data_IF_163855159982
#
_entry.id   IF_163855159982
#
_cell.length_a   1.000
_cell.length_b   1.000
_cell.length_c   1.000
_cell.angle_alpha   90.00
_cell.angle_beta   90.00
_cell.angle_gamma   90.00
#
_symmetry.space_group_name_H-M   'P 1'
#
loop_
_entity.id
_entity.type
_entity.pdbx_description
1 polymer ?
#
# COMPACT_ATOMS: atom_id res chain seq x y z
N UNK A 1 -33.40 -45.07 14.75
CA UNK A 1 -35.19 -43.65 14.26
C UNK A 1 -34.39 -42.72 13.13
N UNK A 2 -33.70 -42.18 14.17
CA UNK A 2 -33.50 -40.93 13.03
C UNK A 2 -32.17 -41.00 11.97
N UNK A 3 -31.57 -42.07 11.82
CA UNK A 3 -31.41 -42.47 10.07
C UNK A 3 -32.07 -42.43 9.34
N UNK A 4 -33.15 -43.64 9.62
CA UNK A 4 -34.40 -43.89 8.58
C UNK A 4 -35.46 -42.51 8.72
N UNK A 5 -35.10 -41.64 9.12
CA UNK A 5 -36.01 -40.32 9.16
C UNK A 5 -35.24 -39.65 7.84
N UNK A 6 -33.89 -39.42 8.16
CA UNK A 6 -33.05 -38.81 7.22
C UNK A 6 -33.01 -39.00 5.60
N UNK A 7 -33.16 -40.98 5.57
CA UNK A 7 -33.26 -41.64 4.32
C UNK A 7 -34.96 -41.06 3.69
N UNK A 8 -35.52 -40.37 4.35
CA UNK A 8 -36.88 -40.38 3.84
C UNK A 8 -37.27 -39.19 3.72
N UNK A 9 -36.52 -37.96 3.86
CA UNK A 9 -36.32 -36.72 3.84
C UNK A 9 -35.66 -36.39 2.26
N UNK A 10 -36.60 -36.24 1.17
CA UNK A 10 -35.71 -35.87 -0.10
C UNK A 10 -35.56 -34.20 -0.41
N UNK A 11 -34.50 -33.84 -0.64
CA UNK A 11 -34.15 -32.24 -1.40
C UNK A 11 -34.05 -31.85 -2.44
N UNK A 12 -34.91 -31.46 -3.48
CA UNK A 12 -34.17 -31.45 -4.75
C UNK A 12 -34.40 -30.11 -5.18
N UNK A 13 -33.47 -29.70 -6.05
CA UNK A 13 -33.20 -28.75 -7.05
C UNK A 13 -34.52 -28.81 -8.22
N UNK A 14 -35.05 -27.48 -8.16
CA UNK A 14 -36.40 -27.51 -8.67
C UNK A 14 -36.28 -26.48 -10.02
N UNK A 15 -35.16 -25.31 -9.63
CA UNK A 15 -34.83 -24.53 -10.85
C UNK A 15 -33.95 -23.55 -10.08
N UNK A 16 -34.00 -21.83 -10.57
CA UNK A 16 -32.87 -20.78 -10.03
C UNK A 16 -33.27 -20.94 -8.63
N UNK A 17 -32.74 -21.16 -7.57
CA UNK A 17 -32.61 -20.67 -6.61
C UNK A 17 -34.61 -20.92 -5.36
N UNK A 18 -35.17 -22.08 -6.01
CA UNK A 18 -36.13 -23.26 -5.95
C UNK A 18 -35.62 -24.07 -5.41
N UNK A 19 -36.00 -24.95 -4.02
CA UNK A 19 -35.75 -25.87 -3.45
C UNK A 19 -37.06 -26.61 -2.61
N UNK A 20 -37.24 -27.68 -3.52
CA UNK A 20 -38.68 -28.35 -3.05
C UNK A 20 -38.29 -30.06 -1.66
N UNK A 21 -38.40 -29.62 -0.53
CA UNK A 21 -38.79 -30.79 0.29
C UNK A 21 -39.79 -31.52 0.38
N UNK A 22 -39.32 -33.24 -0.16
CA UNK A 22 -40.93 -34.24 0.01
C UNK A 22 -40.57 -35.39 1.18
N UNK A 23 -41.35 -35.53 2.13
CA UNK A 23 -41.31 -36.13 3.06
C UNK A 23 -42.35 -37.44 2.65
N UNK A 24 -42.32 -39.21 2.82
CA UNK A 24 -43.51 -39.42 2.63
C UNK A 24 -43.77 -40.20 4.14
N UNK A 25 -45.06 -40.42 4.28
CA UNK A 25 -45.71 -40.95 5.47
C UNK A 25 -47.43 -41.39 5.02
N UNK A 26 -47.22 -42.60 6.26
CA UNK A 26 -48.97 -43.19 5.43
C UNK A 26 -49.79 -42.31 6.73
N UNK A 27 -49.50 -41.25 7.99
CA UNK A 27 -50.26 -39.98 8.45
C UNK A 27 -49.91 -39.33 7.83
N UNK A 28 -50.81 -38.60 6.96
CA UNK A 28 -50.43 -37.19 6.64
C UNK A 28 -50.42 -35.83 7.30
N UNK A 29 -50.94 -36.00 8.88
CA UNK A 29 -50.62 -35.12 9.33
C UNK A 29 -49.29 -34.84 9.88
N UNK A 30 -48.66 -36.34 10.44
CA UNK A 30 -47.33 -36.41 10.37
C UNK A 30 -46.41 -36.04 8.88
N UNK A 31 -46.74 -36.11 8.13
CA UNK A 31 -46.12 -35.68 6.71
C UNK A 31 -45.78 -34.37 7.15
N UNK A 32 -46.99 -33.43 7.12
CA UNK A 32 -46.98 -32.27 7.09
C UNK A 32 -46.31 -31.85 8.34
N UNK A 33 -46.57 -32.06 9.40
CA UNK A 33 -45.85 -31.70 10.78
C UNK A 33 -44.06 -32.00 10.36
N UNK A 34 -43.37 -33.41 9.63
CA UNK A 34 -42.47 -32.89 9.84
C UNK A 34 -41.24 -31.89 8.79
N UNK A 35 -42.10 -32.15 7.34
CA UNK A 35 -41.86 -30.88 6.61
C UNK A 35 -41.91 -29.78 7.11
N UNK A 36 -42.91 -29.17 7.94
CA UNK A 36 -42.85 -28.10 8.60
C UNK A 36 -41.29 -28.00 9.58
N UNK A 37 -41.30 -28.92 10.05
CA UNK A 37 -40.45 -28.52 11.57
C UNK A 37 -39.16 -28.61 10.65
N UNK A 38 -38.98 -29.32 9.17
CA UNK A 38 -37.94 -29.48 8.32
C UNK A 38 -37.57 -27.76 7.98
N UNK A 39 -38.50 -27.38 7.82
CA UNK A 39 -38.41 -25.72 7.30
C UNK A 39 -38.26 -25.26 8.29
N UNK A 40 -38.83 -24.97 9.15
CA UNK A 40 -38.55 -24.06 10.78
C UNK A 40 -37.09 -24.44 11.42
N UNK A 41 -36.52 -25.53 11.29
CA UNK A 41 -35.22 -25.49 11.56
C UNK A 41 -34.23 -25.06 10.62
N UNK A 42 -34.56 -25.19 9.22
CA UNK A 42 -33.22 -24.20 8.17
C UNK A 42 -34.07 -23.20 7.93
N UNK A 43 -34.81 -22.75 8.23
CA UNK A 43 -35.37 -21.37 8.69
C UNK A 43 -34.31 -20.28 9.94
N UNK A 44 -34.52 -21.06 11.06
CA UNK A 44 -33.94 -20.64 12.39
C UNK A 44 -32.38 -21.02 12.23
N UNK A 45 -31.33 -22.03 11.99
CA UNK A 45 -30.01 -22.42 11.12
C UNK A 45 -29.95 -21.27 10.37
N UNK A 46 -30.67 -21.21 9.57
CA UNK A 46 -30.03 -20.14 8.29
C UNK A 46 -29.64 -18.80 8.84
N UNK A 47 -30.62 -18.38 9.74
CA UNK A 47 -30.97 -17.12 10.13
C UNK A 47 -29.67 -16.71 11.54
N UNK A 48 -29.38 -18.41 12.42
CA UNK A 48 -28.66 -17.92 13.64
C UNK A 48 -27.29 -18.16 12.81
N UNK A 49 -26.54 -18.92 11.97
CA UNK A 49 -25.15 -19.14 11.15
C UNK A 49 -24.87 -17.44 11.24
N UNK A 50 -25.49 -16.29 10.32
CA UNK A 50 -25.39 -15.28 10.12
C UNK A 50 -25.12 -14.23 11.10
N UNK A 51 -26.12 -14.42 12.07
CA UNK A 51 -25.95 -13.52 13.32
C UNK A 51 -24.57 -14.11 13.91
N UNK A 52 -24.03 -15.61 14.10
CA UNK A 52 -23.37 -15.53 14.70
C UNK A 52 -21.99 -15.34 13.98
N UNK A 53 -21.75 -15.64 12.85
CA UNK A 53 -20.45 -15.06 11.94
C UNK A 53 -20.48 -13.81 12.14
N UNK A 54 -21.75 -12.75 12.31
CA UNK A 54 -21.85 -11.00 12.48
C UNK A 54 -21.14 -10.91 14.00
N UNK A 55 -21.71 -11.70 15.10
CA UNK A 55 -21.05 -11.49 16.23
C UNK A 55 -19.31 -11.95 15.85
N UNK A 56 -18.78 -12.61 15.47
CA UNK A 56 -17.87 -13.26 15.62
C UNK A 56 -17.02 -12.17 15.11
N UNK A 57 -17.24 -11.79 13.94
CA UNK A 57 -16.45 -10.56 13.04
C UNK A 57 -16.47 -9.28 13.99
N UNK A 58 -17.27 -9.29 14.39
CA UNK A 58 -17.39 -7.84 15.61
C UNK A 58 -16.66 -8.17 16.58
N UNK A 59 -16.35 -9.27 16.91
CA UNK A 59 -15.44 -9.55 18.32
C UNK A 59 -14.25 -9.15 18.09
N UNK A 60 -13.70 -9.86 16.95
CA UNK A 60 -12.58 -9.79 16.36
C UNK A 60 -12.18 -8.19 16.13
N UNK A 61 -13.13 -7.71 15.81
CA UNK A 61 -13.12 -6.08 15.15
C UNK A 61 -12.92 -5.14 16.79
N UNK A 62 -13.39 -5.66 17.55
CA UNK A 62 -13.27 -4.81 19.15
C UNK A 62 -11.73 -5.53 19.70
N UNK A 63 -11.34 -6.48 19.31
CA UNK A 63 -10.54 -7.02 20.31
C UNK A 63 -8.62 -6.38 19.51
N UNK A 64 -8.95 -6.04 17.81
CA UNK A 64 -8.34 -5.53 17.30
C UNK A 64 -8.09 -3.96 17.58
N UNK A 65 -9.09 -3.63 18.04
CA UNK A 65 -9.58 -2.38 17.86
C UNK A 65 -8.97 -1.83 19.27
N UNK A 66 -8.89 -2.57 20.51
CA UNK A 66 -8.42 -2.12 21.81
C UNK A 66 -6.76 -2.48 21.29
N UNK A 67 -6.24 -3.51 20.70
CA UNK A 67 -4.87 -3.58 20.35
C UNK A 67 -4.02 -2.58 19.63
N UNK A 68 -4.72 -2.15 18.50
CA UNK A 68 -4.32 -0.59 18.00
C UNK A 68 -4.99 0.48 18.43
N UNK A 69 -5.31 0.56 19.73
CA UNK A 69 -5.90 1.49 20.32
C UNK A 69 -5.15 1.56 21.51
N UNK A 70 -4.27 0.46 22.34
CA UNK A 70 -3.11 0.34 23.18
C UNK A 70 -1.51 0.62 21.98
N UNK A 71 -1.47 0.39 20.77
CA UNK A 71 -0.75 0.86 20.21
C UNK A 71 -0.35 2.54 19.57
N UNK A 72 -1.98 3.05 19.66
CA UNK A 72 -1.56 4.24 19.42
C UNK A 72 -1.31 5.38 20.04
N UNK A 73 -1.67 4.79 21.37
CA UNK A 73 -1.65 5.40 22.93
C UNK A 73 0.14 5.29 22.90
N UNK A 74 0.68 4.13 22.63
CA UNK A 74 2.34 3.87 22.85
C UNK A 74 2.85 4.93 22.02
N UNK A 75 2.63 4.86 20.79
CA UNK A 75 2.99 5.84 19.64
C UNK A 75 2.88 7.39 19.85
N UNK A 76 1.93 7.76 20.55
CA UNK A 76 1.77 9.00 21.11
C UNK A 76 2.49 9.86 22.49
N UNK A 77 2.86 8.51 23.08
CA UNK A 77 3.34 8.63 24.29
C UNK A 77 5.31 8.77 23.86
N UNK A 78 5.17 7.95 23.12
CA UNK A 78 6.57 7.91 22.46
C UNK A 78 7.00 8.94 21.38
N UNK A 79 5.93 9.16 20.75
CA UNK A 79 6.32 10.87 20.09
C UNK A 79 6.34 12.21 20.94
N UNK A 80 5.45 11.77 21.77
CA UNK A 80 5.12 13.21 23.26
C UNK A 80 6.97 13.31 23.59
N UNK A 81 7.39 12.17 24.18
CA UNK A 81 8.38 11.90 25.22
C UNK A 81 9.56 12.47 24.11
N UNK A 82 9.79 11.74 22.76
CA UNK A 82 10.67 12.09 22.18
C UNK A 82 10.50 13.72 21.42
N UNK A 83 9.51 14.24 21.66
CA UNK A 83 9.40 16.04 21.48
C UNK A 83 9.92 16.70 22.87
N UNK A 84 9.48 16.44 24.00
CA UNK A 84 10.00 16.73 24.71
C UNK A 84 11.43 16.46 25.29
N UNK A 85 12.04 15.60 25.00
CA UNK A 85 13.59 14.96 25.13
C UNK A 85 14.50 16.12 24.27
N UNK A 86 14.03 16.22 23.25
CA UNK A 86 14.39 17.06 22.08
C UNK A 86 14.37 18.57 22.11
N UNK A 87 13.57 19.45 22.86
CA UNK A 87 13.68 20.35 22.64
C UNK A 87 14.69 21.58 22.06
N UNK A 88 14.31 22.42 21.38
CA UNK A 88 15.62 23.37 20.74
C UNK A 88 16.30 22.38 19.74
N UNK A 89 15.56 20.92 19.54
CA UNK A 89 16.34 20.80 18.00
C UNK A 89 15.45 20.21 17.30
N UNK A 90 13.95 20.81 17.10
CA UNK A 90 13.43 21.01 16.36
C UNK A 90 13.31 21.61 15.17
N UNK A 91 12.64 21.19 14.07
CA UNK A 91 12.98 22.07 12.67
C UNK A 91 11.89 23.31 13.10
N UNK A 92 10.82 23.31 13.41
CA UNK A 92 9.59 24.69 13.90
C UNK A 92 10.80 26.13 14.22
N UNK A 93 11.50 25.34 15.23
CA UNK A 93 12.16 26.58 15.82
C UNK A 93 13.33 27.10 15.43
N UNK A 94 13.78 26.66 14.01
CA UNK A 94 15.51 26.94 14.44
C UNK A 94 16.10 26.99 13.10
N UNK A 95 15.28 27.16 11.81
CA UNK A 95 15.76 27.38 10.36
C UNK A 95 16.77 28.07 10.00
N UNK A 96 17.24 28.57 11.34
CA UNK A 96 18.45 29.90 11.31
C UNK A 96 20.13 28.84 11.10
N UNK A 97 20.23 27.66 11.45
CA UNK A 97 21.44 27.00 11.58
C UNK A 97 22.35 26.63 10.34
N UNK A 98 21.67 26.67 9.62
CA UNK A 98 22.41 26.33 7.86
C UNK A 98 22.69 27.85 7.46
N UNK A 99 22.20 29.04 7.74
CA UNK A 99 22.89 30.14 7.46
C UNK A 99 23.75 30.79 8.41
N UNK A 100 23.88 30.18 9.57
CA UNK A 100 24.68 30.64 10.67
C UNK A 100 25.82 30.44 10.01
N UNK A 101 25.95 28.93 9.66
CA UNK A 101 27.45 28.10 9.65
C UNK A 101 27.71 28.57 8.02
N UNK A 102 26.76 28.85 7.21
CA UNK A 102 27.22 29.47 5.74
C UNK A 102 27.91 31.06 6.31
N UNK A 103 27.48 31.90 7.19
CA UNK A 103 27.61 33.00 7.64
C UNK A 103 29.35 32.66 8.32
N UNK A 104 29.33 31.87 9.03
CA UNK A 104 30.53 31.85 9.75
C UNK A 104 31.94 31.37 9.05
N UNK A 105 31.19 30.27 7.82
CA UNK A 105 32.31 29.63 6.76
C UNK A 105 33.23 30.92 6.09
N UNK A 106 31.78 32.04 5.69
CA UNK A 106 32.63 32.86 5.17
C UNK A 106 33.35 34.28 5.73
N UNK A 107 33.14 34.00 7.38
CA UNK A 107 33.90 35.26 8.25
C UNK A 107 35.17 34.23 8.38
N UNK A 108 35.42 32.81 8.28
CA UNK A 108 36.41 32.32 8.33
C UNK A 108 37.39 32.59 6.94
N UNK A 109 36.39 32.78 5.73
CA UNK A 109 37.19 32.97 4.80
C UNK A 109 37.99 34.22 4.74
N UNK A 110 37.14 35.18 5.13
CA UNK A 110 37.22 36.77 5.10
C UNK A 110 38.97 37.01 5.98
N UNK A 111 38.65 36.11 7.00
CA UNK A 111 39.96 35.99 8.08
C UNK A 111 41.22 35.16 7.63
N UNK A 112 41.06 34.26 6.99
CA UNK A 112 41.98 33.58 6.31
C UNK A 112 42.67 34.68 5.37
N UNK A 113 41.96 35.16 4.39
CA UNK A 113 42.61 36.47 4.04
C UNK A 113 43.09 37.46 4.18
N UNK A 114 42.56 37.61 5.53
CA UNK A 114 43.61 38.65 5.76
C UNK A 114 44.76 38.56 6.87
N UNK A 115 44.49 37.38 7.06
CA UNK A 115 45.76 36.59 8.25
C UNK A 115 46.67 36.76 7.09
N UNK A 116 46.59 35.86 5.60
CA UNK A 116 47.66 36.40 4.82
C UNK A 116 48.06 37.62 4.41
N UNK A 117 47.55 38.15 4.15
CA UNK A 117 47.64 39.44 3.75
C UNK A 117 48.84 40.16 4.63
N UNK A 118 48.34 40.02 5.90
CA UNK A 118 49.16 40.28 6.99
C UNK A 118 50.70 39.58 7.16
N UNK A 119 50.86 38.09 7.10
CA UNK A 119 52.07 37.20 6.81
C UNK A 119 52.78 37.99 5.44
N UNK A 120 52.07 38.39 4.19
CA UNK A 120 53.07 38.80 3.17
C UNK A 120 53.19 40.17 3.56
N UNK A 121 52.70 40.93 4.56
CA UNK A 121 53.13 42.31 5.23
C UNK A 121 54.46 41.92 6.33
N UNK A 122 54.25 41.15 6.97
CA UNK A 122 55.21 40.57 7.59
C UNK A 122 56.72 39.93 7.45
N UNK A 123 56.23 39.16 6.14
CA UNK A 123 57.79 38.77 5.70
C UNK A 123 58.25 40.21 4.45
N UNK A 124 57.39 41.12 3.77
CA UNK A 124 58.35 41.88 3.37
C UNK A 124 59.06 43.44 4.74
N UNK A 125 58.35 43.07 5.67
CA UNK A 125 58.54 43.91 7.12
C UNK A 125 59.98 43.59 6.98
N UNK A 126 59.93 42.35 7.36
CA UNK A 126 61.19 41.25 7.94
C UNK A 126 62.14 41.20 6.49
N UNK A 127 62.15 41.01 6.03
CA UNK A 127 63.30 41.33 5.03
C UNK A 127 63.66 42.94 4.71
N UNK A 128 63.26 43.89 4.67
CA UNK A 128 63.55 45.54 4.71
C UNK A 128 64.46 45.41 6.40
N UNK A 129 63.84 44.98 7.33
CA UNK A 129 64.93 45.02 8.67
C UNK A 129 66.20 44.16 8.43
N UNK A 130 66.42 42.88 7.67
CA UNK A 130 67.05 42.22 7.50
C UNK A 130 68.28 42.85 6.48
N UNK A 131 67.33 43.52 5.90
CA UNK A 131 68.49 44.15 4.58
C UNK A 131 69.21 45.32 5.49
N UNK A 132 68.19 46.15 6.30
CA UNK A 132 68.79 47.23 7.25
C UNK A 132 69.91 46.88 7.80
N UNK A 133 69.87 45.49 8.91
CA UNK A 133 71.06 45.02 9.49
C UNK A 133 72.14 44.51 8.94
N UNK A 134 71.77 44.33 7.55
CA UNK A 134 73.45 44.51 6.93
C UNK A 134 73.56 45.39 6.17
N UNK A 135 73.72 46.18 6.76
CA UNK A 135 74.24 47.70 6.35
C UNK A 135 73.94 48.38 4.56
N UNK A 136 72.55 47.58 4.25
CA UNK A 136 72.46 48.63 3.06
C UNK A 136 71.00 49.34 3.01
N UNK A 137 71.32 50.21 4.34
CA UNK A 137 70.48 51.50 3.95
C UNK A 137 70.90 52.39 2.67
N UNK A 138 69.62 52.46 2.01
CA UNK A 138 69.84 53.36 1.14
C UNK A 138 69.70 54.85 1.68
N UNK A 139 70.92 55.63 1.82
CA UNK A 139 71.02 57.13 2.52
C UNK A 139 71.05 57.70 1.16
N UNK A 140 70.03 58.37 1.46
CA UNK A 140 69.38 59.18 0.71
C UNK A 140 70.06 60.40 0.73
N UNK A 141 70.83 60.90 0.05
CA UNK A 141 71.78 62.02 0.42
C UNK A 141 71.55 63.42 0.53
N UNK A 142 70.03 63.52 -0.49
CA UNK A 142 69.23 64.71 -0.41
C UNK A 142 68.44 65.11 0.69
N UNK A 143 68.39 64.43 2.02
CA UNK A 143 67.82 64.41 3.10
C UNK A 143 68.70 64.61 4.15
N UNK A 144 69.82 64.61 4.09
CA UNK A 144 71.15 64.96 4.85
C UNK A 144 70.94 66.03 5.67
N UNK A 145 70.57 66.47 7.34
CA UNK A 145 70.58 68.32 7.71
C UNK A 145 71.81 69.02 7.28
N UNK A 146 73.11 68.33 6.96
CA UNK A 146 73.87 69.44 6.60
C UNK A 146 74.26 69.38 5.22
N UNK A 147 73.57 68.71 4.12
CA UNK A 147 73.47 68.58 3.23
C UNK A 147 71.98 69.49 2.54
N UNK A 148 71.11 69.79 3.20
CA UNK A 148 69.84 70.93 3.03
C UNK A 148 70.42 72.03 3.70
N UNK A 149 71.14 72.59 4.24
CA UNK A 149 71.70 73.17 4.67
C UNK A 149 72.92 74.58 3.88
N UNK A 150 73.87 73.58 3.31
CA UNK A 150 74.60 73.71 1.88
C UNK A 150 73.47 74.04 0.98
N UNK A 151 72.45 73.26 0.65
CA UNK A 151 71.64 73.22 -0.54
C UNK A 151 70.77 75.22 -0.44
N UNK A 152 70.55 75.00 1.22
CA UNK A 152 69.81 76.75 0.86
C UNK A 152 70.69 77.67 1.15
N UNK A 153 71.90 77.68 1.96
CA UNK A 153 73.09 78.25 1.74
C UNK A 153 73.37 78.90 0.31
N UNK A 154 73.89 77.66 -0.46
CA UNK A 154 74.19 77.79 -2.14
C UNK A 154 73.13 78.45 -2.93
N UNK A 155 71.33 78.24 -2.67
CA UNK A 155 70.36 79.26 -3.46
C UNK A 155 70.66 80.43 -3.20
N UNK A 156 70.55 81.08 -1.73
CA UNK A 156 70.50 82.27 -1.25
C UNK A 156 71.87 83.33 -2.10
N UNK A 157 72.73 82.45 -1.94
CA UNK A 157 74.52 82.97 -2.68
C UNK A 157 73.62 83.22 -4.18
N UNK A 158 72.80 82.24 -4.70
CA UNK A 158 72.50 82.51 -6.22
C UNK A 158 71.97 83.48 -6.40
N UNK A 159 70.55 83.98 -5.54
CA UNK A 159 69.67 84.91 -5.73
C UNK A 159 70.68 85.93 -5.25
N UNK A 160 71.67 86.20 -4.81
CA UNK A 160 72.82 87.52 -4.38
C UNK A 160 73.41 87.42 -5.79
N UNK A 161 74.00 86.46 -6.35
CA UNK A 161 74.45 86.56 -7.78
C UNK A 161 73.49 87.24 -8.66
N UNK A 162 72.51 86.58 -8.73
CA UNK A 162 71.11 87.16 -9.86
C UNK A 162 71.13 88.78 -9.82
N UNK A 163 70.53 89.20 -8.52
CA UNK A 163 70.55 90.59 -8.54
C UNK A 163 72.06 91.79 -8.68
N UNK A 164 73.17 90.98 -8.28
CA UNK A 164 74.40 91.84 -8.72
C UNK A 164 74.52 91.88 -9.97
N UNK A 165 74.11 90.88 -10.84
CA UNK A 165 74.18 90.63 -12.01
C UNK A 165 73.64 91.86 -12.65
N UNK A 166 72.35 91.90 -12.28
CA UNK A 166 71.38 93.15 -12.52
C UNK A 166 71.95 94.23 -13.05
N UNK A 167 72.95 94.83 -12.02
CA UNK A 167 73.33 95.78 -11.62
C UNK A 167 74.67 96.29 -12.08
N UNK A 168 75.77 94.91 -12.24
CA UNK A 168 77.23 94.64 -12.61
C UNK A 168 77.30 94.08 -13.83
N UNK A 169 78.47 94.21 -14.18
CA UNK A 169 78.93 93.40 -15.41
C UNK A 169 79.58 92.26 -14.58
N UNK A 170 79.94 90.61 -15.67
CA UNK A 170 80.39 90.10 -14.95
C UNK A 170 82.31 90.07 -14.25
N UNK A 171 82.87 90.96 -14.95
CA UNK A 171 84.12 91.28 -14.47
C UNK A 171 84.29 92.19 -13.12
N UNK A 172 83.11 92.46 -12.69
CA UNK A 172 83.06 93.35 -11.57
C UNK A 172 83.67 91.87 -9.99
N UNK A 173 84.65 92.68 -9.02
CA UNK A 173 84.83 91.74 -8.26
C UNK A 173 84.31 90.94 -7.12
N UNK A 174 82.97 91.44 -6.91
CA UNK A 174 81.66 91.17 -6.10
C UNK A 174 81.04 89.97 -6.70
N UNK A 175 81.31 90.15 -7.89
CA UNK A 175 80.82 88.91 -8.66
C UNK A 175 81.44 87.44 -9.09
N UNK A 176 82.82 87.92 -8.83
CA UNK A 176 83.72 86.78 -9.02
C UNK A 176 83.92 85.98 -8.30
N UNK A 177 84.13 87.29 -6.73
CA UNK A 177 83.77 86.69 -4.99
C UNK A 177 82.63 85.58 -4.96
N UNK A 178 81.88 86.14 -5.62
CA UNK A 178 80.24 85.34 -5.04
C UNK A 178 80.53 84.12 -5.64
N UNK A 179 81.10 83.97 -6.95
CA UNK A 179 80.78 83.12 -7.97
C UNK A 179 81.75 81.82 -7.53
N UNK A 180 82.73 82.12 -6.84
CA UNK A 180 84.17 81.54 -6.25
C UNK A 180 83.42 80.62 -5.31
N UNK A 181 82.71 81.49 -4.43
CA UNK A 181 82.06 81.25 -2.90
C UNK A 181 81.04 80.13 -3.13
N UNK A 182 80.40 80.53 -4.49
CA UNK A 182 78.76 79.11 -4.52
C UNK A 182 80.08 78.07 -5.18
N UNK A 183 80.89 78.04 -5.89
CA UNK A 183 81.98 76.72 -6.31
C UNK A 183 82.38 75.75 -5.34
N UNK A 184 82.79 76.46 -4.48
CA UNK A 184 83.21 76.26 -3.20
C UNK A 184 82.09 75.39 -1.93
N UNK A 185 81.35 75.81 -2.09
CA UNK A 185 79.83 75.60 -1.32
C UNK A 185 79.38 73.77 -2.22
N UNK A 186 79.50 74.36 -3.44
CA UNK A 186 78.72 73.28 -4.19
C UNK A 186 80.13 72.13 -4.38
N UNK A 187 81.20 72.60 -3.96
CA UNK A 187 82.49 71.33 -3.87
C UNK A 187 82.13 70.66 -2.86
N UNK A 188 81.87 71.55 -1.53
CA UNK A 188 81.84 70.99 -0.10
C UNK A 188 80.67 70.13 -0.17
N UNK A 189 79.25 70.67 -0.57
CA UNK A 189 78.30 69.61 -0.99
C UNK A 189 78.51 68.52 -1.26
N UNK A 190 78.99 68.53 -2.78
CA UNK A 190 78.91 67.48 -3.13
C UNK A 190 80.45 66.40 -2.50
N UNK A 191 81.10 66.78 -1.71
CA UNK A 191 82.31 65.80 -1.24
C UNK A 191 81.67 65.51 0.00
N UNK A 192 80.17 66.04 0.60
CA UNK A 192 79.76 65.88 1.98
C UNK A 192 78.70 64.49 1.69
N UNK A 193 78.29 64.52 0.28
CA UNK A 193 77.87 63.88 -0.12
C UNK A 193 78.23 62.26 -0.57
N UNK A 194 79.99 62.50 -1.46
CA UNK A 194 80.61 61.44 -1.36
C UNK A 194 81.17 61.28 -0.25
N UNK A 195 80.97 61.39 0.87
CA UNK A 195 81.76 60.58 1.96
C UNK A 195 80.22 60.11 2.43
N UNK A 196 78.81 60.87 2.47
CA UNK A 196 77.97 59.85 2.82
C UNK A 196 78.09 58.62 2.20
N UNK A 197 78.00 58.55 1.17
CA UNK A 197 77.75 57.53 -0.05
C UNK A 197 78.75 56.54 0.14
N UNK A 198 80.08 57.11 0.79
CA UNK A 198 81.31 55.94 1.20
C UNK A 198 80.78 55.28 2.32
N UNK A 199 80.32 56.09 3.33
CA UNK A 199 79.55 55.09 4.80
C UNK A 199 78.60 54.92 5.03
N UNK A 200 77.85 54.80 3.30
CA UNK A 200 76.99 53.62 3.10
C UNK A 200 77.54 51.74 3.47
N UNK A 201 78.92 51.77 3.84
CA UNK A 201 79.60 50.18 4.18
C UNK A 201 79.62 49.76 5.22
N UNK A 202 79.05 50.10 6.79
CA UNK A 202 79.59 49.31 7.58
C UNK A 202 79.36 49.76 8.96
N UNK A 203 77.90 50.71 9.37
CA UNK A 203 77.36 50.42 10.74
C UNK A 203 75.84 50.85 10.73
N UNK A 204 75.39 49.38 11.04
CA UNK A 204 73.91 49.46 11.33
C UNK A 204 73.68 50.17 12.30
N UNK A 205 72.97 51.06 12.59
CA UNK A 205 72.68 52.23 13.98
C UNK A 205 71.24 51.54 14.18
N UNK A 206 71.42 51.08 15.62
CA UNK A 206 69.87 50.49 15.78
C UNK A 206 68.94 51.94 16.08
N UNK A 207 69.41 53.19 16.47
CA UNK A 207 69.06 54.73 16.74
C UNK A 207 68.50 55.20 15.27
N UNK A 208 68.43 54.39 14.64
CA UNK A 208 67.97 55.30 12.80
C UNK A 208 66.10 55.32 13.49
N UNK A 209 65.83 56.77 12.86
CA UNK A 209 64.40 56.40 12.97
C UNK A 209 63.70 55.83 12.29
N UNK A 210 64.37 55.33 11.26
CA UNK A 210 63.59 54.43 9.83
C UNK A 210 63.33 53.09 10.48
N UNK A 211 64.53 52.53 11.46
CA UNK A 211 64.19 51.22 11.55
C UNK A 211 63.22 51.51 13.03
N UNK A 212 63.67 52.32 13.67
CA UNK A 212 62.84 52.17 14.66
C UNK A 212 61.23 52.25 14.17
N UNK A 213 60.35 52.82 12.92
CA UNK A 213 59.25 53.01 12.56
C UNK A 213 59.00 51.66 11.52
N UNK A 214 60.17 50.85 11.66
CA UNK A 214 59.69 49.75 10.51
C UNK A 214 59.34 48.92 11.91
N UNK A 215 60.54 48.25 12.48
CA UNK A 215 59.83 47.60 14.16
C UNK A 215 58.95 47.96 14.70
N UNK A 216 58.54 49.20 14.94
CA UNK A 216 56.88 49.57 15.67
C UNK A 216 56.43 48.73 14.63
N UNK A 217 56.08 49.34 13.13
CA UNK A 217 54.98 48.50 12.02
C UNK A 217 55.08 46.91 12.12
N UNK A 218 55.89 46.57 12.03
CA UNK A 218 55.92 44.90 12.31
C UNK A 218 55.70 43.89 13.52
N UNK A 219 55.93 44.63 14.51
CA UNK A 219 55.33 44.37 16.03
C UNK A 219 54.06 44.91 16.06
N UNK A 220 53.09 45.57 15.34
CA UNK A 220 51.71 45.97 15.50
C UNK A 220 51.55 44.74 14.39
N UNK A 221 51.70 44.62 13.07
CA UNK A 221 51.21 43.27 12.54
C UNK A 221 51.69 42.38 13.11
N UNK A 222 52.47 42.11 13.70
CA UNK A 222 52.80 40.67 13.98
C UNK A 222 51.23 40.69 15.58
N UNK A 223 51.20 41.41 16.28
CA UNK A 223 50.08 41.43 16.91
C UNK A 223 48.83 41.64 16.37
N UNK A 224 48.46 41.76 15.54
CA UNK A 224 47.48 41.65 14.70
C UNK A 224 47.12 40.57 14.26
N UNK A 225 48.37 39.59 13.58
CA UNK A 225 48.35 38.29 12.96
C UNK A 225 48.02 37.71 14.31
N UNK A 226 48.16 37.42 15.37
CA UNK A 226 47.64 36.94 16.99
C UNK A 226 46.92 36.91 17.01
N UNK A 227 46.28 38.17 16.40
CA UNK A 227 44.85 39.02 17.00
C UNK A 227 43.59 37.75 16.32
N UNK A 228 44.22 37.85 14.72
CA UNK A 228 43.88 36.91 13.64
C UNK A 228 43.34 35.37 13.99
N UNK A 229 44.66 34.79 14.49
CA UNK A 229 44.97 33.41 14.63
C UNK A 229 43.70 33.16 15.32
N UNK A 230 43.79 34.38 16.68
CA UNK A 230 42.95 33.84 18.02
C UNK A 230 41.16 33.76 17.32
N UNK A 231 41.01 35.21 16.32
CA UNK A 231 39.43 35.03 15.76
C UNK A 231 39.44 33.81 15.31
N UNK A 232 40.37 33.17 14.40
CA UNK A 232 40.36 32.11 13.83
C UNK A 232 39.77 30.94 14.60
N UNK A 233 40.35 30.66 15.65
CA UNK A 233 40.40 29.67 16.68
C UNK A 233 38.69 29.78 16.98
N UNK A 234 38.70 30.62 17.20
CA UNK A 234 36.63 30.94 18.08
C UNK A 234 36.06 30.96 16.83
N UNK A 235 35.87 31.21 15.72
CA UNK A 235 35.02 30.51 14.69
C UNK A 235 35.34 29.22 14.51
N UNK A 236 36.18 28.55 14.35
CA UNK A 236 36.45 27.27 14.22
C UNK A 236 35.50 26.40 15.30
N UNK A 237 35.82 26.70 16.23
CA UNK A 237 35.07 26.39 17.45
C UNK A 237 33.03 26.49 17.19
N UNK A 238 33.49 27.70 16.84
CA UNK A 238 31.99 27.79 16.79
C UNK A 238 31.26 26.66 15.06
N UNK A 239 31.98 26.80 14.51
CA UNK A 239 31.44 26.32 13.23
C UNK A 239 31.57 24.60 13.50
N UNK A 240 32.50 23.95 14.30
CA UNK A 240 32.50 22.78 15.06
C UNK A 240 31.30 22.60 15.62
N UNK A 241 30.89 23.35 16.49
CA UNK A 241 29.36 23.17 17.32
C UNK A 241 28.45 23.82 16.50
N UNK A 242 28.22 24.23 15.28
CA UNK A 242 27.42 24.29 14.66
C UNK A 242 26.91 23.11 13.64
N UNK A 243 28.06 22.57 12.98
CA UNK A 243 27.75 21.50 12.28
C UNK A 243 27.88 20.24 13.35
N UNK A 244 27.81 20.07 14.70
CA UNK A 244 27.59 19.00 15.64
C UNK A 244 25.87 18.97 16.03
N UNK A 245 25.26 20.69 15.70
CA UNK A 245 24.42 20.84 15.92
C UNK A 245 23.37 20.38 14.77
N UNK A 246 23.97 20.85 13.89
CA UNK A 246 23.37 20.28 12.77
C UNK A 246 23.00 18.69 12.43
N UNK A 247 23.74 18.02 12.73
CA UNK A 247 24.08 16.82 12.16
C UNK A 247 22.93 16.10 13.45
N UNK A 248 22.74 16.53 14.94
CA UNK A 248 22.52 16.15 15.66
C UNK A 248 20.61 16.23 15.23
N UNK A 249 20.33 17.72 14.59
CA UNK A 249 19.12 18.36 14.11
C UNK A 249 19.02 17.18 13.18
N UNK A 250 19.51 16.77 12.05
CA UNK A 250 18.51 15.69 11.14
C UNK A 250 18.78 14.58 11.72
N UNK A 251 19.62 14.09 12.52
CA UNK A 251 18.90 13.06 13.11
C UNK A 251 17.65 13.25 13.92
N UNK A 252 17.50 14.02 14.53
CA UNK A 252 16.42 13.99 15.21
C UNK A 252 14.98 14.10 14.56
N UNK A 253 15.21 15.09 13.53
CA UNK A 253 14.12 15.88 12.49
C UNK A 253 14.13 13.86 11.77
N UNK A 254 14.59 13.65 11.53
CA UNK A 254 14.62 11.69 10.41
C UNK A 254 14.18 10.78 11.34
N UNK A 255 14.23 10.88 12.62
CA UNK A 255 13.66 10.11 13.35
C UNK A 255 11.85 10.90 13.86
N UNK A 256 11.85 12.39 14.21
CA UNK A 256 10.87 12.47 14.53
C UNK A 256 9.63 12.24 13.59
N UNK A 257 10.21 12.14 11.62
CA UNK A 257 9.48 12.01 10.67
C UNK A 257 9.04 10.33 10.73
N UNK A 258 10.12 9.38 11.54
CA UNK A 258 9.62 7.99 11.45
C UNK A 258 8.94 7.96 12.42
N UNK A 259 8.45 8.52 13.23
CA UNK A 259 7.91 8.75 14.57
C UNK A 259 6.46 8.96 14.22
N UNK A 260 6.35 10.30 13.76
CA UNK A 260 4.87 10.76 13.01
C UNK A 260 4.45 9.80 11.98
N UNK A 261 5.38 9.24 10.96
CA UNK A 261 4.90 8.21 10.09
C UNK A 261 3.77 7.08 10.75
N UNK A 262 4.56 6.58 12.25
CA UNK A 262 4.14 5.39 12.56
C UNK A 262 2.93 5.48 13.39
N UNK A 263 3.09 6.90 13.73
CA UNK A 263 2.06 7.36 14.41
C UNK A 263 0.80 7.66 13.52
N UNK A 264 0.70 8.06 12.57
CA UNK A 264 -0.15 8.34 11.51
C UNK A 264 -0.65 6.87 10.91
N UNK A 265 -0.20 6.40 10.82
CA UNK A 265 -0.19 4.95 10.47
C UNK A 265 -1.04 4.43 11.37
N UNK A 266 -0.97 4.07 12.65
CA UNK A 266 -1.37 3.54 13.52
C UNK A 266 -3.00 4.34 13.81
N UNK A 267 -2.85 5.79 13.48
CA UNK A 267 -4.41 6.37 13.36
C UNK A 267 -5.05 5.90 12.91
N UNK A 268 -4.56 6.18 11.03
CA UNK A 268 -5.65 5.27 10.07
C UNK A 268 -5.94 4.28 10.37
N UNK A 269 -4.97 3.28 10.42
CA UNK A 269 -5.36 1.32 10.97
C UNK A 269 -7.19 1.81 11.92
N UNK A 270 -6.38 2.15 12.98
CA UNK A 270 -7.49 2.18 14.11
C UNK A 270 -8.57 2.88 13.84
N UNK A 271 -8.62 4.60 13.47
CA UNK A 271 -9.86 4.98 13.01
C UNK A 271 -10.11 4.09 11.61
N UNK A 272 -9.72 3.40 10.79
CA UNK A 272 -10.42 1.91 9.49
C UNK A 272 -10.97 0.99 10.01
N UNK A 273 -10.33 0.28 11.44
CA UNK A 273 -11.06 -0.82 12.04
C UNK A 273 -12.31 -0.35 12.81
N UNK A 274 -12.34 0.77 13.09
CA UNK A 274 -13.48 1.50 14.12
C UNK A 274 -14.61 2.29 12.80
N UNK A 275 -14.20 2.18 11.47
CA UNK A 275 -15.58 2.77 10.86
C UNK A 275 -15.66 1.67 10.38
N UNK A 276 -15.42 0.29 9.80
CA UNK A 276 -15.81 -1.31 10.26
C UNK A 276 -16.38 -1.90 10.57
N UNK A 277 -16.19 -1.56 12.20
CA UNK A 277 -17.18 -1.76 13.13
C UNK A 277 -18.65 -1.23 13.47
N UNK A 278 -18.36 0.14 13.34
CA UNK A 278 -19.98 0.65 13.46
C UNK A 278 -20.08 -0.02 11.52
N UNK A 279 -19.88 -0.34 10.21
CA UNK A 279 -20.92 -0.42 9.68
C UNK A 279 -21.10 -1.62 9.49
N UNK A 280 -20.40 -2.80 10.67
CA UNK A 280 -20.71 -4.18 11.05
C UNK A 280 -21.64 -3.84 11.60
N UNK A 281 -21.94 -3.29 12.92
CA UNK A 281 -22.99 -2.48 13.71
C UNK A 281 -24.25 -2.57 12.95
N UNK A 282 -24.05 -1.14 12.40
CA UNK A 282 -25.30 -0.46 11.56
C UNK A 282 -26.10 -1.82 10.28
N UNK A 283 -24.98 -2.73 9.86
CA UNK A 283 -25.19 -4.11 9.20
C UNK A 283 -26.07 -5.07 9.56
N UNK A 284 -25.70 -5.27 11.09
CA UNK A 284 -26.68 -5.91 11.94
C UNK A 284 -28.07 -5.61 12.34
N UNK A 285 -28.13 -4.22 12.55
CA UNK A 285 -29.40 -3.67 13.24
C UNK A 285 -29.91 -3.38 11.84
N UNK A 286 -29.74 -3.39 10.35
CA UNK A 286 -30.69 -3.57 9.73
C UNK A 286 -31.13 -4.76 9.23
N UNK A 287 -30.45 -5.77 9.48
CA UNK A 287 -30.83 -7.16 9.14
C UNK A 287 -31.72 -7.69 10.30
N UNK A 288 -31.72 -6.71 11.75
CA UNK A 288 -32.61 -7.19 12.83
C UNK A 288 -33.91 -6.15 12.41
N UNK A 289 -33.80 -5.12 11.72
CA UNK A 289 -34.72 -4.19 11.46
C UNK A 289 -35.52 -4.78 9.84
N UNK A 290 -34.90 -5.49 9.13
CA UNK A 290 -35.07 -6.19 8.07
C UNK A 290 -35.94 -6.87 7.78
N UNK A 291 -36.60 -7.58 6.75
CA UNK A 291 -37.22 -8.84 7.12
C UNK A 291 -36.10 -9.93 6.73
N UNK A 292 -35.51 -10.70 7.74
CA UNK A 292 -34.30 -11.20 7.59
C UNK A 292 -34.09 -12.33 6.47
N UNK A 293 -35.31 -12.63 5.36
CA UNK A 293 -35.05 -14.14 4.93
C UNK A 293 -34.74 -13.85 3.75
N UNK A 294 -33.48 -14.70 3.47
CA UNK A 294 -33.13 -14.94 1.99
C UNK A 294 -33.81 -15.95 1.30
N UNK A 295 -34.77 -16.73 1.80
CA UNK A 295 -35.60 -17.57 2.00
C UNK A 295 -36.97 -17.47 2.20
N UNK A 296 -38.04 -17.29 1.04
CA UNK A 296 -39.22 -17.06 1.31
C UNK A 296 -40.07 -18.15 1.15
N UNK A 297 -40.76 -18.70 2.10
CA UNK A 297 -41.77 -20.03 1.42
C UNK A 297 -42.49 -19.54 0.77
N UNK A 298 -42.51 -19.88 -0.32
CA UNK A 298 -43.14 -19.91 -1.49
C UNK A 298 -44.31 -21.07 -1.41
N UNK A 299 -44.38 -21.87 -1.19
CA UNK A 299 -45.45 -22.93 -1.00
C UNK A 299 -45.29 -23.94 0.22
N UNK A 300 -46.36 -23.22 1.38
CA UNK A 300 -46.59 -23.76 2.58
C UNK A 300 -47.04 -25.42 2.40
N UNK A 301 -46.53 -26.77 3.47
CA UNK A 301 -47.04 -27.74 3.36
C UNK A 301 -48.33 -27.98 3.59
N UNK A 302 -49.06 -28.00 2.53
CA UNK A 302 -50.31 -28.63 3.09
C UNK A 302 -50.92 -29.99 3.08
N UNK A 303 -52.33 -30.15 4.02
CA UNK A 303 -52.19 -31.52 4.44
C UNK A 303 -53.30 -32.51 3.30
N UNK A 304 -52.09 -33.75 2.67
CA UNK A 304 -52.21 -34.03 1.35
C UNK A 304 -53.42 -34.65 1.43
N UNK A 305 -54.67 -34.35 0.80
CA UNK A 305 -55.96 -35.13 0.96
C UNK A 305 -56.18 -36.25 -0.04
N UNK A 306 -55.24 -36.27 -0.91
CA UNK A 306 -54.97 -37.61 -1.51
C UNK A 306 -53.76 -38.21 -1.81
N UNK A 307 -53.80 -39.42 -1.28
CA UNK A 307 -52.52 -40.38 -1.13
C UNK A 307 -51.22 -39.91 -3.08
N UNK A 308 -50.30 -39.32 -2.25
CA UNK A 308 -49.53 -39.22 -3.08
C UNK A 308 -48.27 -40.16 -4.24
N UNK A 309 -48.40 -41.17 -3.22
CA UNK A 309 -47.66 -42.87 -3.84
C UNK A 309 -47.98 -44.11 -3.36
N UNK A 310 -48.33 -44.96 -4.35
CA UNK A 310 -47.50 -45.25 -5.35
C UNK A 310 -49.09 -44.79 -6.37
N UNK A 311 -48.50 -44.30 -7.35
CA UNK A 311 -49.39 -43.74 -8.81
C UNK A 311 -50.32 -44.68 -9.05
N UNK A 312 -51.37 -44.51 -8.62
CA UNK A 312 -52.40 -46.01 -8.83
C UNK A 312 -52.96 -46.14 -10.68
N UNK A 313 -52.21 -45.85 -11.24
CA UNK A 313 -52.50 -46.15 -12.86
C UNK A 313 -51.45 -47.34 -12.95
N UNK A 314 -50.43 -46.88 -12.40
CA UNK A 314 -48.66 -48.19 -12.51
C UNK A 314 -49.63 -49.31 -11.82
N UNK A 315 -50.05 -48.77 -10.63
CA UNK A 315 -50.63 -50.37 -9.84
C UNK A 315 -52.00 -51.13 -11.18
N UNK A 316 -52.93 -50.20 -11.22
CA UNK A 316 -53.73 -50.80 -12.01
C UNK A 316 -53.48 -51.58 -13.51
N UNK A 317 -52.32 -51.00 -14.15
CA UNK A 317 -51.77 -51.72 -15.11
C UNK A 317 -51.08 -52.73 -14.99
N UNK A 318 -49.94 -52.64 -13.82
CA UNK A 318 -49.32 -54.27 -13.51
C UNK A 318 -50.67 -55.27 -12.66
N UNK A 319 -51.47 -55.05 -12.35
CA UNK A 319 -52.87 -55.72 -12.40
C UNK A 319 -53.03 -56.53 -13.35
N UNK A 320 -53.53 -55.68 -14.80
CA UNK A 320 -53.96 -55.88 -15.70
C UNK A 320 -53.01 -57.04 -16.49
N UNK A 321 -51.66 -56.93 -16.69
CA UNK A 321 -50.83 -57.70 -17.01
C UNK A 321 -50.71 -59.25 -16.30
N UNK A 322 -50.91 -58.76 -15.31
CA UNK A 322 -50.87 -59.98 -13.96
C UNK A 322 -52.22 -61.15 -14.67
N UNK A 323 -53.55 -60.59 -14.60
CA UNK A 323 -54.29 -61.16 -15.02
C UNK A 323 -54.21 -61.59 -16.04
N UNK A 324 -54.28 -61.16 -17.19
CA UNK A 324 -54.12 -61.57 -18.68
C UNK A 324 -52.25 -63.07 -18.61
N UNK A 325 -52.16 -62.92 -17.47
CA UNK A 325 -50.49 -64.21 -17.41
C UNK A 325 -51.25 -65.42 -16.97
N UNK A 326 -51.95 -64.78 -15.85
CA UNK A 326 -53.04 -65.59 -15.02
C UNK A 326 -54.27 -66.46 -16.14
N UNK A 327 -54.60 -65.89 -16.94
CA UNK A 327 -55.46 -66.45 -18.05
C UNK A 327 -54.92 -67.30 -19.19
N UNK A 328 -54.08 -66.80 -19.29
CA UNK A 328 -53.43 -67.30 -20.24
C UNK A 328 -53.05 -68.93 -19.30
N UNK A 329 -52.08 -69.02 -18.37
CA UNK A 329 -51.51 -70.04 -17.74
C UNK A 329 -53.02 -70.75 -17.43
N UNK A 330 -53.75 -70.41 -16.90
CA UNK A 330 -55.30 -71.23 -16.79
C UNK A 330 -55.81 -71.71 -18.28
N UNK A 331 -55.40 -71.24 -19.11
CA UNK A 331 -56.06 -71.73 -20.45
C UNK A 331 -55.01 -72.61 -20.48
N UNK A 332 -53.61 -73.12 -20.82
CA UNK A 332 -52.84 -73.92 -21.06
C UNK A 332 -53.21 -75.13 -20.07
N UNK A 333 -53.08 -74.69 -18.76
CA UNK A 333 -53.68 -76.18 -17.86
C UNK A 333 -54.39 -76.52 -18.07
N UNK A 334 -55.99 -75.82 -18.64
CA UNK A 334 -56.78 -76.70 -19.34
C UNK A 334 -56.65 -77.22 -20.36
N UNK A 335 -56.13 -76.79 -21.37
CA UNK A 335 -55.36 -77.39 -22.76
C UNK A 335 -55.28 -78.94 -22.02
N UNK A 336 -53.92 -79.07 -21.59
CA UNK A 336 -53.31 -79.94 -20.92
C UNK A 336 -54.58 -81.05 -20.43
N UNK A 337 -55.60 -80.78 -19.68
CA UNK A 337 -56.58 -81.87 -19.02
C UNK A 337 -57.42 -81.93 -19.90
N UNK A 338 -57.56 -81.92 -21.39
CA UNK A 338 -58.51 -82.49 -22.22
C UNK A 338 -57.61 -82.91 -23.25
N UNK A 339 -57.54 -84.30 -23.23
CA UNK A 339 -56.66 -85.10 -24.49
C UNK A 339 -57.18 -85.07 -25.54
N UNK A 340 -57.03 -84.02 -26.76
CA UNK A 340 -58.17 -83.80 -28.22
C UNK A 340 -56.24 -84.39 -28.83
N UNK A 341 -56.39 -85.55 -29.56
CA UNK A 341 -55.29 -85.96 -30.46
C UNK A 341 -55.82 -84.70 -31.71
N UNK A 342 -54.69 -84.17 -32.10
CA UNK A 342 -54.96 -83.33 -33.37
C UNK A 342 -54.47 -83.99 -34.15
N UNK A 343 -53.37 -84.77 -34.68
CA UNK A 343 -52.86 -84.99 -35.99
C UNK A 343 -52.75 -86.68 -35.76
N UNK A 344 -52.96 -87.33 -36.95
CA UNK A 344 -53.45 -88.82 -36.90
C UNK A 344 -52.19 -89.62 -36.87
N UNK A 345 -50.73 -88.48 -36.74
CA UNK A 345 -49.44 -89.23 -36.72
C UNK A 345 -49.53 -89.49 -35.22
N UNK A 346 -50.25 -88.75 -34.52
CA UNK A 346 -50.03 -89.00 -33.05
C UNK A 346 -50.42 -90.00 -32.32
N UNK A 347 -51.88 -90.42 -32.92
CA UNK A 347 -52.46 -91.34 -32.66
C UNK A 347 -51.67 -92.60 -33.13
N UNK A 348 -50.79 -92.57 -34.20
CA UNK A 348 -50.64 -93.88 -34.64
C UNK A 348 -49.12 -94.60 -34.01
N UNK A 349 -48.61 -93.30 -33.00
CA UNK A 349 -47.34 -93.06 -32.62
C UNK A 349 -47.76 -93.97 -31.36
N UNK A 350 -49.23 -93.42 -30.62
CA UNK A 350 -49.36 -94.08 -29.40
C UNK A 350 -49.63 -94.86 -29.33
N UNK A 351 -50.69 -95.73 -30.32
CA UNK A 351 -51.50 -97.06 -30.11
C UNK A 351 -51.10 -98.09 -31.23
N UNK A 352 -49.71 -97.67 -32.02
CA UNK A 352 -49.48 -98.86 -32.82
C UNK A 352 -50.27 -99.45 -33.88
N UNK A 353 -51.71 -98.64 -34.24
CA UNK A 353 -52.35 -99.47 -34.99
C UNK A 353 -52.64 -98.45 -36.45
N UNK A 354 -52.47 -99.38 -37.78
CA UNK A 354 -52.94 -98.67 -38.60
C UNK A 354 -54.08 -97.65 -39.39
N UNK A 355 -53.86 -96.27 -39.10
CA UNK A 355 -55.51 -95.88 -39.57
C UNK A 355 -56.03 -95.94 -40.90
N UNK A 356 -57.06 -96.82 -41.02
CA UNK A 356 -57.29 -97.15 -42.43
C UNK A 356 -58.38 -95.96 -42.95
N UNK A 357 -58.26 -94.50 -42.11
CA UNK A 357 -58.95 -93.54 -43.21
C UNK A 357 -58.76 -92.44 -42.01
N UNK A 358 -59.29 -91.27 -42.77
CA UNK A 358 -59.47 -90.18 -41.53
C UNK A 358 -60.75 -89.59 -42.41
N UNK A 359 -61.82 -89.40 -41.63
CA UNK A 359 -63.28 -88.91 -42.00
C UNK A 359 -62.79 -87.41 -41.58
N UNK A 360 -62.67 -86.50 -42.59
CA UNK A 360 -62.33 -85.29 -42.50
C UNK A 360 -64.06 -85.07 -42.04
N UNK A 361 -64.32 -84.51 -40.78
CA UNK A 361 -65.84 -83.88 -40.63
C UNK A 361 -66.40 -82.80 -41.98
N UNK A 362 -67.42 -83.46 -42.33
CA UNK A 362 -68.34 -82.81 -43.79
C UNK A 362 -68.80 -81.76 -43.00
N UNK A 363 -68.21 -80.59 -43.07
CA UNK A 363 -68.35 -79.14 -42.54
C UNK A 363 -69.45 -78.56 -42.75
N UNK A 364 -70.53 -78.75 -41.77
CA UNK A 364 -72.18 -78.53 -42.36
C UNK A 364 -72.19 -77.08 -41.85
N UNK A 365 -72.69 -76.46 -42.74
CA UNK A 365 -73.75 -75.07 -42.33
C UNK A 365 -73.36 -74.32 -40.93
N UNK A 366 -74.48 -75.36 -39.98
CA UNK A 366 -74.62 -75.42 -38.80
C UNK A 366 -73.02 -75.36 -37.38
N UNK A 367 -72.04 -76.27 -38.17
CA UNK A 367 -70.70 -76.01 -37.44
C UNK A 367 -69.98 -74.82 -37.92
N UNK A 368 -69.98 -74.40 -38.97
CA UNK A 368 -69.24 -73.13 -39.21
C UNK A 368 -69.69 -71.84 -38.81
N UNK A 369 -71.07 -72.02 -38.61
CA UNK A 369 -71.78 -70.27 -38.06
C UNK A 369 -71.72 -70.86 -36.53
N UNK A 370 -71.41 -71.91 -35.81
CA UNK A 370 -71.24 -72.42 -34.12
C UNK A 370 -69.74 -72.07 -33.73
N UNK A 371 -68.61 -72.23 -34.97
CA UNK A 371 -67.33 -71.81 -34.36
C UNK A 371 -67.01 -70.68 -35.04
N UNK A 372 -67.61 -69.26 -35.94
CA UNK A 372 -67.48 -68.18 -36.03
C UNK A 372 -68.51 -67.28 -35.22
N UNK A 373 -69.76 -67.92 -34.23
CA UNK A 373 -69.72 -66.72 -32.75
C UNK A 373 -69.21 -67.65 -32.13
N UNK A 374 -68.58 -68.94 -31.50
CA UNK A 374 -67.08 -68.94 -30.94
C UNK A 374 -66.31 -67.94 -30.75
N UNK A 375 -65.93 -67.59 -32.29
CA UNK A 375 -64.76 -66.87 -32.41
C UNK A 375 -64.76 -65.25 -32.06
N UNK A 376 -65.77 -65.20 -32.25
CA UNK A 376 -66.68 -63.77 -32.62
C UNK A 376 -67.03 -63.75 -30.86
N UNK A 377 -67.12 -64.58 -30.02
CA UNK A 377 -67.67 -64.40 -28.63
C UNK A 377 -66.12 -64.29 -28.03
N UNK A 378 -65.32 -65.09 -28.35
CA UNK A 378 -63.95 -64.90 -27.40
C UNK A 378 -63.20 -63.13 -27.82
N UNK A 379 -63.70 -62.75 -29.12
CA UNK A 379 -62.78 -61.71 -29.85
C UNK A 379 -63.64 -60.52 -28.57
N UNK A 380 -64.88 -60.79 -28.58
CA UNK A 380 -66.06 -59.71 -27.71
C UNK A 380 -65.77 -59.43 -26.47
N UNK A 381 -64.97 -61.06 -26.11
CA UNK A 381 -64.66 -60.97 -24.34
C UNK A 381 -63.06 -60.18 -24.29
N UNK A 382 -62.01 -60.47 -25.27
CA UNK A 382 -61.08 -59.93 -25.31
C UNK A 382 -61.29 -58.36 -25.37
N UNK A 383 -61.95 -57.87 -26.15
CA UNK A 383 -62.22 -56.36 -26.44
C UNK A 383 -63.05 -55.80 -25.38
N UNK A 384 -64.03 -56.63 -24.51
CA UNK A 384 -64.94 -55.99 -23.03
C UNK A 384 -63.10 -55.94 -22.40
N UNK A 385 -62.67 -57.01 -22.41
CA UNK A 385 -61.40 -57.09 -21.19
C UNK A 385 -60.74 -55.66 -21.10
N UNK A 386 -60.38 -55.49 -22.21
CA UNK A 386 -59.38 -54.14 -22.58
C UNK A 386 -60.27 -53.08 -22.33
N UNK A 387 -61.37 -53.10 -22.66
CA UNK A 387 -62.58 -51.96 -22.47
C UNK A 387 -62.48 -51.96 -21.22
N UNK A 388 -62.79 -52.78 -20.28
CA UNK A 388 -62.67 -52.39 -18.60
C UNK A 388 -61.47 -51.71 -18.25
N UNK A 389 -60.44 -52.83 -18.64
CA UNK A 389 -59.01 -52.40 -18.07
C UNK A 389 -58.80 -50.87 -17.87
N UNK A 390 -59.15 -50.18 -19.11
CA UNK A 390 -58.97 -48.72 -19.79
C UNK A 390 -59.96 -47.96 -18.96
N UNK A 391 -61.17 -48.31 -18.72
CA UNK A 391 -62.27 -47.74 -17.94
C UNK A 391 -62.03 -47.54 -16.66
N UNK A 392 -61.49 -48.61 -15.98
CA UNK A 392 -60.82 -48.82 -14.76
C UNK A 392 -59.75 -47.61 -14.59
N UNK A 393 -58.80 -47.77 -15.56
CA UNK A 393 -57.56 -46.54 -15.37
C UNK A 393 -58.56 -44.98 -15.81
N UNK A 394 -59.18 -44.88 -17.08
CA UNK A 394 -60.00 -43.59 -16.78
C UNK A 394 -60.68 -42.99 -15.41
N UNK A 395 -61.56 -44.04 -15.35
CA UNK A 395 -62.16 -43.63 -14.05
C UNK A 395 -61.46 -43.17 -12.90
N UNK A 396 -60.26 -43.95 -12.42
CA UNK A 396 -59.12 -43.72 -11.58
C UNK A 396 -58.52 -42.43 -11.47
N UNK A 397 -58.24 -41.89 -12.26
CA UNK A 397 -58.35 -40.44 -12.95
C UNK A 397 -59.22 -39.50 -12.86
N UNK A 398 -60.28 -39.74 -13.50
CA UNK A 398 -61.41 -38.80 -12.64
C UNK A 398 -62.16 -38.77 -11.44
N UNK A 399 -61.92 -39.89 -11.08
CA UNK A 399 -62.78 -39.96 -9.62
C UNK A 399 -61.59 -39.28 -8.93
N UNK A 400 -60.25 -39.25 -8.82
CA UNK A 400 -59.47 -38.55 -8.34
C UNK A 400 -59.86 -37.27 -8.55
N UNK A 401 -59.51 -36.72 -10.02
CA UNK A 401 -60.16 -35.44 -10.45
C UNK A 401 -61.34 -34.52 -9.60
N UNK A 402 -62.62 -34.98 -9.97
CA UNK A 402 -63.88 -35.24 -9.34
C UNK A 402 -63.59 -34.51 -7.56
N UNK A 403 -63.24 -35.60 -6.81
CA UNK A 403 -62.81 -35.52 -5.59
C UNK A 403 -62.17 -34.12 -4.94
N UNK A 404 -60.38 -34.08 -6.22
CA UNK A 404 -59.95 -33.02 -6.06
C UNK A 404 -61.09 -31.47 -5.99
N UNK A 405 -62.00 -31.37 -7.29
CA UNK A 405 -62.67 -30.37 -7.25
C UNK A 405 -63.94 -30.24 -6.19
N UNK A 406 -64.45 -31.33 -5.88
CA UNK A 406 -65.54 -31.24 -5.00
C UNK A 406 -65.00 -30.69 -3.62
N UNK A 407 -63.80 -31.76 -2.70
CA UNK A 407 -63.38 -31.12 -1.52
C UNK A 407 -62.62 -29.69 -1.61
N UNK A 408 -61.68 -29.52 -2.50
CA UNK A 408 -61.00 -28.32 -2.50
C UNK A 408 -61.41 -27.02 -3.16
N UNK A 409 -62.83 -26.99 -3.74
CA UNK A 409 -63.28 -26.04 -3.98
C UNK A 409 -62.85 -25.10 -5.18
N UNK A 410 -61.32 -25.62 -6.02
CA UNK A 410 -60.86 -24.50 -6.86
C UNK A 410 -61.75 -24.52 -8.06
N UNK A 411 -61.89 -23.44 -8.69
CA UNK A 411 -61.78 -23.32 -9.91
C UNK A 411 -60.54 -23.42 -10.37
N UNK A 412 -60.49 -24.26 -12.16
CA UNK A 412 -59.35 -24.14 -12.88
C UNK A 412 -58.85 -22.88 -12.79
#
# INVERSE_FOLDING_TARGET
MLSALRDQIHISNVGNDLYDIEYANHDPAIAKAVVQQVLNILMADALGATQEDSSSAQKFLKEQLEKYGNDLNNAENVLAEFKRQNLGYMPSDNGGYVTQLQMAQQTKAQLLNQLEVSQSEMKTLASQIRGMRQGKTPVNPAQDPNVLALNAQIQKDKQTLSNLLTQYTADYPGVISLESRIKLERKQRDALIANLKKRETDTFDPNNPVYQDISLRANKVSVEIEGIKTKLGQVNRQIENLKHRADKMTKVEARLDALTRNYQVTQDQYNSLLRRLYSAKLSQSAQASGNPLKFQIIDPPILPLIPTSPKRHVMAFMAMVVAIGAGVALAYLLAQLKPVFLTKTELMEMFSLPVAGAISLAQTTTYLKAHRIRVLMFGAGCVAFILVGVLVIVFSNQGAELVRVHLLGGTL
#
